data_IF_367718353687
#
_entry.id   IF_367718353687
#
_cell.length_a   1.000
_cell.length_b   1.000
_cell.length_c   1.000
_cell.angle_alpha   90.00
_cell.angle_beta   90.00
_cell.angle_gamma   90.00
#
_symmetry.space_group_name_H-M   'P 1'
#
loop_
_entity.id
_entity.type
_entity.pdbx_description
1 polymer ?
#
# COMPACT_ATOMS: atom_id res chain seq x y z
N UNK A 1 10.17 -0.84 21.81
CA UNK A 1 10.54 -0.26 20.68
C UNK A 1 9.45 -0.50 19.15
N UNK A 2 8.89 -1.41 19.74
CA UNK A 2 7.94 -1.57 18.18
C UNK A 2 7.21 -0.14 17.77
N UNK A 3 6.58 0.69 18.68
CA UNK A 3 5.77 1.82 18.36
C UNK A 3 5.77 2.78 17.19
N UNK A 4 6.96 2.85 16.94
CA UNK A 4 7.77 3.94 15.98
C UNK A 4 7.62 3.08 14.35
N UNK A 5 7.13 2.07 14.16
CA UNK A 5 7.49 1.59 13.05
C UNK A 5 6.39 1.13 12.32
N UNK A 6 5.29 1.25 12.87
CA UNK A 6 3.76 1.79 12.89
C UNK A 6 3.27 2.95 12.04
N UNK A 7 3.82 4.05 12.78
CA UNK A 7 3.41 5.25 12.00
C UNK A 7 3.92 5.66 10.91
N UNK A 8 5.14 5.22 10.31
CA UNK A 8 5.59 5.43 8.67
C UNK A 8 4.85 5.00 7.48
N UNK A 9 3.97 3.90 7.92
CA UNK A 9 3.45 3.24 7.25
C UNK A 9 1.92 3.97 6.17
N UNK A 10 1.37 4.51 7.56
CA UNK A 10 0.50 5.59 7.18
C UNK A 10 0.67 6.56 5.71
N UNK A 11 1.80 7.30 5.21
CA UNK A 11 1.87 8.22 4.87
C UNK A 11 2.40 7.86 3.20
N UNK A 12 1.49 6.90 2.71
CA UNK A 12 1.97 6.41 1.20
C UNK A 12 0.67 6.11 0.32
N UNK A 13 -0.55 6.14 0.79
CA UNK A 13 -1.79 6.39 0.50
C UNK A 13 -2.34 7.23 -0.52
N UNK A 14 -1.56 8.11 -1.04
CA UNK A 14 -2.33 9.53 -1.63
C UNK A 14 -2.25 9.51 -2.94
N UNK A 15 -1.41 9.32 -3.19
CA UNK A 15 -1.02 10.44 -4.13
C UNK A 15 0.08 10.20 -5.56
N UNK A 16 -0.34 9.10 -6.83
CA UNK A 16 0.65 8.56 -7.63
C UNK A 16 -0.25 7.95 -8.60
N UNK A 17 0.66 7.43 -10.12
CA UNK A 17 0.92 5.99 -10.03
C UNK A 17 1.79 5.78 -12.03
N UNK A 18 3.13 5.64 -11.49
CA UNK A 18 4.16 5.11 -12.40
C UNK A 18 5.14 5.78 -13.52
N UNK A 19 4.47 5.47 -14.48
CA UNK A 19 5.57 5.50 -16.06
C UNK A 19 6.62 4.31 -15.89
N UNK A 20 6.70 3.23 -17.30
CA UNK A 20 7.29 2.13 -16.86
C UNK A 20 9.09 2.79 -17.10
N UNK A 21 9.42 2.66 -16.11
CA UNK A 21 10.75 2.34 -16.27
C UNK A 21 11.35 0.61 -16.06
N UNK A 22 12.15 0.09 -16.49
CA UNK A 22 12.97 -0.91 -15.84
C UNK A 22 13.65 -0.90 -15.02
N UNK A 23 13.47 -1.06 -13.84
CA UNK A 23 14.44 -1.83 -12.80
C UNK A 23 14.85 -2.57 -13.89
N UNK A 24 16.49 -3.18 -13.13
CA UNK A 24 16.97 -4.56 -13.78
C UNK A 24 16.77 -5.65 -12.82
N UNK A 25 15.87 -5.46 -11.71
CA UNK A 25 15.43 -6.64 -11.02
C UNK A 25 14.10 -7.31 -11.75
N UNK A 26 13.59 -6.12 -12.46
CA UNK A 26 11.89 -6.87 -12.88
C UNK A 26 12.05 -8.12 -13.88
N UNK A 27 12.16 -9.19 -13.56
CA UNK A 27 12.39 -10.41 -14.58
C UNK A 27 10.87 -10.46 -15.27
N UNK A 28 10.21 -10.51 -16.30
CA UNK A 28 9.34 -10.50 -17.26
C UNK A 28 8.91 -11.93 -16.13
N UNK A 29 9.11 -13.33 -16.12
CA UNK A 29 8.81 -14.20 -15.14
C UNK A 29 7.69 -13.69 -13.69
N UNK A 30 8.48 -13.16 -12.97
CA UNK A 30 8.02 -12.70 -11.86
C UNK A 30 6.83 -11.91 -11.77
N UNK A 31 6.18 -11.50 -12.89
CA UNK A 31 4.75 -10.35 -13.25
C UNK A 31 3.88 -11.12 -13.42
N UNK A 32 2.93 -11.73 -12.61
CA UNK A 32 1.83 -12.16 -13.06
C UNK A 32 1.36 -12.36 -13.81
N UNK A 33 0.53 -13.23 -14.67
CA UNK A 33 0.21 -13.02 -16.02
C UNK A 33 -1.33 -12.57 -16.07
N UNK A 34 -2.20 -12.96 -14.75
CA UNK A 34 -3.16 -12.39 -14.82
C UNK A 34 -3.48 -10.74 -14.22
N UNK A 35 -2.40 -10.07 -14.30
CA UNK A 35 -2.71 -8.80 -14.07
C UNK A 35 -2.65 -7.76 -14.98
N UNK A 36 -2.62 -8.60 -16.09
CA UNK A 36 -2.82 -8.10 -17.32
C UNK A 36 -4.08 -7.86 -17.87
N UNK A 37 -5.17 -7.87 -16.99
CA UNK A 37 -6.88 -7.74 -17.56
C UNK A 37 -6.99 -6.08 -17.27
N UNK A 38 -6.91 -5.65 -15.96
CA UNK A 38 -7.00 -3.92 -15.84
C UNK A 38 -5.94 -3.76 -16.80
N UNK A 39 -5.98 -2.44 -17.19
CA UNK A 39 -4.83 -1.77 -18.02
C UNK A 39 -4.40 -1.08 -16.65
N UNK A 40 -2.88 -0.59 -16.85
CA UNK A 40 -2.68 0.09 -15.84
C UNK A 40 -2.14 1.71 -16.23
N UNK A 41 -2.30 2.69 -15.53
CA UNK A 41 -1.59 3.78 -15.87
C UNK A 41 -0.63 4.38 -14.90
N UNK A 42 0.05 5.04 -15.69
CA UNK A 42 1.73 5.03 -15.09
C UNK A 42 2.26 6.66 -15.25
N UNK A 43 2.58 7.13 -14.20
CA UNK A 43 3.22 8.52 -13.41
C UNK A 43 4.26 8.48 -12.49
N UNK A 44 5.70 9.11 -12.84
CA UNK A 44 6.49 8.63 -11.93
C UNK A 44 6.74 9.95 -11.05
N UNK A 45 7.54 9.60 -9.64
CA UNK A 45 7.84 10.87 -8.95
C UNK A 45 9.44 10.58 -8.26
N UNK A 46 10.09 11.66 -8.49
CA UNK A 46 11.51 11.57 -7.92
C UNK A 46 11.13 12.72 -6.57
N UNK A 47 11.34 12.21 -5.09
CA UNK A 47 11.04 13.16 -4.25
C UNK A 47 12.46 13.73 -3.64
N UNK A 48 13.46 13.38 -4.05
CA UNK A 48 15.18 14.34 -4.03
C UNK A 48 14.78 15.18 -4.49
N UNK A 49 14.31 15.33 -5.89
CA UNK A 49 14.94 16.19 -6.87
C UNK A 49 13.64 17.51 -7.63
N UNK A 50 12.32 16.44 -7.62
CA UNK A 50 10.80 17.14 -8.01
C UNK A 50 10.89 18.03 -7.03
N UNK A 51 9.93 19.26 -7.60
CA UNK A 51 8.71 20.11 -6.68
C UNK A 51 7.34 19.11 -6.23
N UNK A 52 7.44 19.33 -5.10
CA UNK A 52 5.89 18.93 -4.59
C UNK A 52 4.94 19.38 -5.39
N UNK A 53 5.00 20.47 -5.89
CA UNK A 53 3.60 20.93 -7.19
C UNK A 53 3.69 20.25 -8.27
N UNK A 54 5.11 20.12 -8.87
CA UNK A 54 5.16 19.19 -10.13
C UNK A 54 4.39 17.85 -10.03
N UNK A 55 5.35 17.11 -8.77
CA UNK A 55 4.27 16.14 -8.39
C UNK A 55 2.96 15.81 -8.46
N UNK A 56 2.31 16.89 -7.93
CA UNK A 56 0.80 17.52 -7.14
C UNK A 56 0.17 17.42 -8.95
N UNK A 57 0.33 18.34 -9.48
CA UNK A 57 0.01 18.32 -11.23
C UNK A 57 -0.68 16.90 -11.89
N UNK A 58 1.02 16.36 -11.60
CA UNK A 58 0.82 14.83 -12.16
C UNK A 58 -0.09 14.33 -11.90
N UNK A 59 0.08 13.88 -10.67
CA UNK A 59 -1.18 12.95 -10.36
C UNK A 59 -2.68 13.61 -10.13
N UNK A 60 -2.99 14.42 -10.08
CA UNK A 60 -4.11 15.40 -10.25
C UNK A 60 -4.53 15.73 -11.65
N UNK A 61 -3.83 15.63 -12.33
CA UNK A 61 -4.13 16.01 -13.72
C UNK A 61 -4.58 14.47 -14.55
N UNK A 62 -3.71 13.53 -14.01
CA UNK A 62 -4.21 12.15 -14.34
C UNK A 62 -5.62 11.06 -13.23
N UNK A 63 -5.69 11.60 -12.49
CA UNK A 63 -7.05 10.89 -11.95
C UNK A 63 -8.31 11.93 -12.75
N UNK A 64 -7.89 13.21 -13.07
CA UNK A 64 -9.12 14.13 -13.90
C UNK A 64 -8.68 13.15 -15.56
N UNK A 65 -7.92 12.32 -15.91
CA UNK A 65 -7.89 12.15 -17.36
C UNK A 65 -8.32 10.02 -16.96
N UNK A 66 -8.62 9.87 -15.75
CA UNK A 66 -9.00 8.92 -15.58
C UNK A 66 -10.49 8.78 -15.02
N UNK A 67 -11.39 9.84 -14.28
CA UNK A 67 -12.42 10.21 -14.23
C UNK A 67 -13.82 9.84 -14.86
N UNK A 68 -14.82 9.94 -14.57
CA UNK A 68 -15.99 9.42 -15.65
C UNK A 68 -15.98 11.05 -16.21
N UNK A 69 -16.60 10.96 -17.24
CA UNK A 69 -17.37 12.48 -18.00
C UNK A 69 -18.43 13.11 -17.08
N UNK A 70 -18.24 12.95 -15.98
CA UNK A 70 -19.53 13.79 -15.45
C UNK A 70 -18.40 14.88 -14.28
N UNK A 71 -18.81 15.66 -13.94
CA UNK A 71 -18.43 16.79 -13.35
C UNK A 71 -19.12 17.85 -12.46
N UNK A 72 -19.16 18.41 -11.21
CA UNK A 72 -20.50 19.03 -10.06
C UNK A 72 -19.41 20.04 -9.92
N UNK A 73 -20.11 21.29 -10.05
CA UNK A 73 -18.93 22.38 -9.57
C UNK A 73 -17.88 22.30 -9.37
N UNK A 74 -16.86 22.05 -11.08
CA UNK A 74 -15.57 21.99 -11.55
C UNK A 74 -14.98 20.75 -10.54
N UNK A 75 -15.69 20.15 -9.83
CA UNK A 75 -15.28 18.78 -9.16
C UNK A 75 -15.20 17.27 -10.32
N UNK A 76 -14.56 16.95 -10.51
CA UNK A 76 -14.18 15.80 -11.20
C UNK A 76 -14.95 14.34 -10.77
N UNK A 77 -15.65 13.71 -10.83
CA UNK A 77 -15.84 12.71 -10.51
C UNK A 77 -15.44 10.95 -11.09
N UNK A 78 -14.74 10.89 -9.54
CA UNK A 78 -14.32 9.13 -10.13
C UNK A 78 -15.14 8.52 -11.08
N UNK A 79 -14.82 7.15 -11.47
CA UNK A 79 -15.64 6.15 -11.91
C UNK A 79 -16.45 5.16 -10.89
N UNK A 80 -17.45 4.66 -11.36
CA UNK A 80 -18.29 4.18 -10.52
C UNK A 80 -17.65 2.65 -10.10
N UNK A 81 -17.18 2.42 -8.81
CA UNK A 81 -16.41 1.93 -8.51
C UNK A 81 -16.84 0.09 -8.88
N UNK A 82 -16.17 -0.98 -9.41
CA UNK A 82 -16.40 -1.90 -9.57
C UNK A 82 -16.70 -3.25 -8.79
N UNK A 83 -16.63 -3.00 -7.43
CA UNK A 83 -16.92 -3.26 -6.60
C UNK A 83 -15.46 -3.60 -5.11
N UNK A 84 -15.89 -4.19 -3.95
CA UNK A 84 -14.77 -4.21 -3.27
C UNK A 84 -13.68 -5.53 -3.19
N UNK A 85 -14.21 -6.38 -4.05
CA UNK A 85 -13.73 -7.95 -4.20
C UNK A 85 -13.19 -8.00 -5.95
N UNK A 86 -13.53 -6.86 -6.52
CA UNK A 86 -13.67 -7.03 -7.81
C UNK A 86 -12.40 -6.05 -8.37
N UNK A 87 -11.57 -6.37 -9.53
CA UNK A 87 -10.53 -5.78 -10.25
C UNK A 87 -10.74 -4.06 -10.53
N UNK A 88 -10.87 -2.94 -10.26
CA UNK A 88 -10.81 -1.33 -10.73
C UNK A 88 -10.98 -1.50 -12.10
N UNK A 89 -11.47 -0.40 -12.94
CA UNK A 89 -11.73 -0.49 -14.28
C UNK A 89 -10.37 0.08 -15.27
N UNK A 90 -9.32 0.44 -14.07
CA UNK A 90 -7.86 0.55 -14.38
C UNK A 90 -7.32 0.19 -13.04
N UNK A 91 -6.03 -0.32 -13.25
CA UNK A 91 -5.03 0.11 -12.07
C UNK A 91 -3.92 1.47 -12.29
N UNK A 92 -3.95 1.72 -11.25
CA UNK A 92 -2.46 2.33 -11.60
C UNK A 92 -1.88 2.42 -10.79
N UNK A 93 -0.50 1.86 -10.67
CA UNK A 93 0.84 1.33 -9.90
C UNK A 93 1.92 2.30 -9.82
N UNK A 94 2.43 2.85 -8.85
CA UNK A 94 3.90 3.79 -9.09
C UNK A 94 5.30 3.73 -8.50
N UNK A 95 6.01 3.72 -9.54
CA UNK A 95 7.39 3.98 -9.38
C UNK A 95 7.38 5.51 -8.29
N UNK A 96 7.53 5.51 -7.18
CA UNK A 96 8.48 6.15 -6.00
C UNK A 96 10.21 5.93 -6.01
N UNK A 97 10.31 7.16 -5.98
CA UNK A 97 12.15 7.33 -5.90
C UNK A 97 12.69 8.15 -5.06
N UNK A 98 12.88 7.55 -4.08
CA UNK A 98 13.63 8.23 -2.71
C UNK A 98 15.19 8.71 -2.32
N UNK A 99 15.74 8.40 -1.65
CA UNK A 99 17.48 8.91 -1.09
C UNK A 99 18.03 7.44 -1.86
N UNK A 100 19.24 7.71 -2.88
CA UNK A 100 19.94 6.61 -3.23
C UNK A 100 19.90 5.84 -4.20
N UNK A 101 19.43 4.39 -3.77
CA UNK A 101 18.59 3.34 -4.41
C UNK A 101 17.33 3.08 -3.99
N UNK A 102 16.64 4.31 -3.07
CA UNK A 102 15.39 3.58 -2.28
C UNK A 102 13.98 3.72 -3.76
N UNK A 103 13.70 2.47 -4.13
CA UNK A 103 12.37 2.60 -4.70
C UNK A 103 11.65 1.58 -4.33
N UNK A 104 10.00 2.36 -4.84
CA UNK A 104 9.33 1.27 -4.64
C UNK A 104 8.06 1.52 -5.74
N UNK A 105 7.50 0.17 -5.46
CA UNK A 105 5.70 0.23 -6.75
C UNK A 105 4.67 -0.09 -5.99
N UNK A 106 3.76 1.53 -6.11
CA UNK A 106 2.35 1.76 -5.03
C UNK A 106 1.12 0.92 -5.88
N UNK A 107 0.30 0.12 -5.41
CA UNK A 107 -0.90 0.03 -6.23
C UNK A 107 -2.13 1.20 -5.54
N UNK A 108 -2.60 1.85 -6.81
CA UNK A 108 -3.62 2.25 -6.38
C UNK A 108 -5.15 2.27 -7.09
N UNK A 109 -6.42 1.71 -7.06
CA UNK A 109 -7.63 1.65 -7.52
C UNK A 109 -7.93 3.09 -8.70
N UNK A 110 -8.15 3.08 -9.77
CA UNK A 110 -8.39 4.41 -10.27
C UNK A 110 -10.56 4.52 -10.26
N UNK A 111 -11.22 3.53 -9.44
CA UNK A 111 -12.48 3.88 -8.94
C UNK A 111 -12.66 4.60 -7.83
N UNK A 112 -11.63 4.88 -6.64
CA UNK A 112 -12.31 4.95 -5.22
C UNK A 112 -10.83 5.73 -4.83
N UNK A 113 -9.33 5.44 -5.46
CA UNK A 113 -8.03 6.26 -4.96
C UNK A 113 -7.66 5.26 -3.79
N UNK A 114 -7.88 4.50 -3.00
CA UNK A 114 -7.73 3.34 -1.95
C UNK A 114 -5.99 2.78 -2.69
N UNK A 115 -5.42 3.10 -1.89
CA UNK A 115 -3.76 2.10 -1.85
C UNK A 115 -4.05 0.57 -1.60
N UNK A 116 -4.22 -0.49 -2.64
CA UNK A 116 -4.46 -1.52 -2.52
C UNK A 116 -3.07 -2.51 -1.87
N UNK A 117 -1.89 -2.00 -2.19
CA UNK A 117 -0.33 -2.20 -1.85
C UNK A 117 0.58 -1.57 -2.39
N UNK A 118 2.02 -1.94 -1.89
CA UNK A 118 3.27 -1.86 -2.74
C UNK A 118 3.87 -3.08 -2.98
N UNK A 119 5.17 -2.98 -4.11
CA UNK A 119 5.99 -3.62 -4.16
C UNK A 119 7.54 -2.59 -3.61
N UNK A 120 8.54 -3.59 -2.53
CA UNK A 120 9.97 -3.16 -2.58
C UNK A 120 10.75 -3.44 -3.70
N UNK A 121 11.77 -2.61 -3.01
CA UNK A 121 12.81 -2.85 -4.19
C UNK A 121 13.65 -3.95 -4.86
N UNK A 122 12.67 -5.01 -4.23
CA UNK A 122 13.36 -6.77 -4.88
C UNK A 122 12.16 -6.65 -5.88
N UNK A 123 10.85 -6.05 -6.32
CA UNK A 123 9.56 -6.03 -6.80
C UNK A 123 8.59 -7.57 -6.13
N UNK A 124 8.51 -8.30 -4.49
CA UNK A 124 8.09 -8.53 -4.07
C UNK A 124 7.07 -7.95 -3.65
N UNK A 125 5.63 -8.21 -4.22
CA UNK A 125 4.25 -7.37 -3.67
C UNK A 125 3.83 -7.65 -2.38
N UNK A 126 3.41 -6.37 -1.18
CA UNK A 126 2.80 -6.65 0.13
C UNK A 126 1.40 -5.57 -0.35
N UNK A 127 0.59 -6.49 0.06
CA UNK A 127 -1.37 -5.54 -0.22
C UNK A 127 -1.83 -6.25 1.15
N UNK A 128 -2.32 -5.14 1.73
CA UNK A 128 -3.41 -4.90 2.51
C UNK A 128 -4.39 -6.23 2.41
N UNK A 129 -4.83 -7.15 3.40
CA UNK A 129 -5.42 -8.47 3.45
C UNK A 129 -6.69 -8.05 2.68
N UNK A 130 -7.69 -7.19 2.47
CA UNK A 130 -8.72 -6.91 2.12
C UNK A 130 -8.38 -6.94 0.57
N UNK A 131 -7.33 -6.58 0.09
CA UNK A 131 -6.53 -6.31 -1.56
C UNK A 131 -5.55 -7.47 -2.21
N UNK A 132 -5.13 -8.52 -1.36
CA UNK A 132 -4.69 -9.79 -1.93
C UNK A 132 -5.02 -10.33 -2.81
N UNK A 133 -6.37 -10.86 -3.07
CA UNK A 133 -6.74 -11.59 -4.06
C UNK A 133 -6.55 -10.25 -5.16
N UNK A 134 -7.07 -8.90 -5.22
CA UNK A 134 -6.52 -8.13 -6.37
C UNK A 134 -5.32 -7.94 -6.60
N UNK A 135 -3.97 -8.26 -5.83
CA UNK A 135 -2.72 -8.20 -6.21
C UNK A 135 -1.64 -9.44 -6.16
N UNK A 136 -1.84 -10.14 -7.40
CA UNK A 136 -1.67 -11.62 -7.26
C UNK A 136 -0.18 -11.92 -7.13
N UNK A 137 0.25 -12.60 -6.19
CA UNK A 137 1.68 -13.37 -5.66
C UNK A 137 2.03 -12.24 -4.62
N UNK A 138 0.69 -11.69 -3.96
CA UNK A 138 1.40 -10.44 -2.34
C UNK A 138 1.29 -11.48 -1.40
N UNK A 139 2.63 -11.07 -0.71
CA UNK A 139 2.33 -11.40 0.51
C UNK A 139 1.31 -10.24 1.45
N UNK A 140 0.16 -10.84 2.53
CA UNK A 140 -0.86 -9.88 3.20
C UNK A 140 0.38 -8.68 3.77
N UNK A 141 0.19 -7.55 4.49
CA UNK A 141 0.44 -7.03 5.30
C UNK A 141 0.11 -7.50 6.62
N UNK A 142 0.47 -6.94 7.99
CA UNK A 142 0.38 -7.57 9.12
C UNK A 142 -0.84 -6.70 9.84
N UNK A 143 -1.18 -5.83 9.01
CA UNK A 143 -2.53 -4.79 9.68
C UNK A 143 -3.23 -4.18 8.22
N UNK A 144 -4.72 -4.13 8.40
CA UNK A 144 -5.59 -3.46 7.64
C UNK A 144 -5.50 -1.91 6.99
N UNK A 145 -5.89 -1.85 5.52
CA UNK A 145 -5.73 -0.36 4.75
C UNK A 145 -6.37 1.44 6.06
N UNK A 146 -7.33 0.45 6.68
CA UNK A 146 -7.76 1.70 7.41
C UNK A 146 -7.25 2.39 8.46
N UNK A 147 -7.37 3.58 8.92
CA UNK A 147 -6.72 4.73 9.65
C UNK A 147 -6.35 3.92 11.01
N UNK A 148 -7.27 3.33 11.56
CA UNK A 148 -7.21 2.88 13.14
C UNK A 148 -6.08 1.71 13.24
N UNK A 149 -5.83 0.45 12.30
CA UNK A 149 -4.89 0.16 12.05
C UNK A 149 -3.83 0.58 11.72
N UNK A 150 -3.29 1.85 10.70
CA UNK A 150 -2.29 2.56 10.55
C UNK A 150 -1.64 3.30 11.76
N UNK A 151 -3.16 3.99 12.50
CA UNK A 151 -2.30 4.91 13.38
C UNK A 151 -2.89 4.34 14.77
N UNK A 152 -3.34 3.37 15.17
CA UNK A 152 -3.81 2.67 16.33
C UNK A 152 -5.08 3.54 16.95
N UNK A 153 -5.36 3.48 18.36
CA UNK A 153 -6.32 4.02 18.95
C UNK A 153 -6.80 5.34 18.82
N UNK A 154 -7.80 5.70 18.03
CA UNK A 154 -8.65 7.12 17.70
C UNK A 154 -8.14 7.35 16.23
N UNK A 155 -6.97 6.94 15.47
CA UNK A 155 -7.22 5.86 14.07
C UNK A 155 -7.29 7.76 12.95
N UNK A 156 -7.85 7.59 12.56
CA UNK A 156 -8.56 9.06 11.78
C UNK A 156 -8.33 10.56 12.55
N UNK A 157 -8.61 10.56 14.13
CA UNK A 157 -8.45 11.32 14.88
C UNK A 157 -6.90 11.82 15.13
N UNK A 158 -5.95 11.03 14.63
CA UNK A 158 -4.50 10.95 14.60
C UNK A 158 -3.95 11.35 13.05
N UNK A 159 -4.99 11.55 12.53
CA UNK A 159 -4.26 12.76 11.69
C UNK A 159 -3.78 13.80 11.22
N UNK A 160 -4.34 15.02 12.13
CA UNK A 160 -3.31 16.25 12.52
C UNK A 160 -2.29 16.34 13.44
N UNK A 161 -1.84 14.54 13.68
CA UNK A 161 -0.55 14.59 14.46
C UNK A 161 0.40 14.34 13.32
N UNK A 162 0.47 13.72 12.45
CA UNK A 162 1.43 13.28 11.32
C UNK A 162 2.43 14.53 10.74
N UNK A 163 3.52 14.44 11.35
CA UNK A 163 4.73 15.39 9.87
C UNK A 163 4.42 14.47 8.68
N UNK A 164 3.99 16.00 7.72
CA UNK A 164 4.00 15.98 6.49
C UNK A 164 4.81 16.83 5.62
N UNK A 165 5.89 16.39 4.76
CA UNK A 165 6.58 17.23 4.32
C UNK A 165 7.67 16.28 3.13
N UNK A 166 8.77 16.66 2.80
CA UNK A 166 9.45 15.66 1.77
C UNK A 166 10.41 15.44 2.62
N UNK A 167 11.02 15.02 3.27
CA UNK A 167 12.01 14.13 4.72
C UNK A 167 10.77 13.17 5.19
N UNK A 168 9.61 13.10 5.12
CA UNK A 168 8.92 12.26 5.88
C UNK A 168 8.47 11.45 4.71
N UNK A 169 8.21 11.46 3.77
CA UNK A 169 7.89 10.97 2.48
C UNK A 169 9.23 10.09 2.02
N UNK A 170 10.26 11.04 2.10
CA UNK A 170 11.60 10.29 2.35
C UNK A 170 11.83 9.06 2.44
N UNK A 171 11.51 9.07 4.15
CA UNK A 171 11.55 8.40 5.34
C UNK A 171 11.03 6.75 4.86
N UNK A 172 9.63 7.20 4.68
CA UNK A 172 8.51 6.29 3.99
C UNK A 172 8.94 5.46 2.93
N UNK A 173 9.17 6.52 1.75
CA UNK A 173 9.74 5.53 1.06
C UNK A 173 10.87 4.24 1.11
N UNK A 174 11.80 5.18 1.95
CA UNK A 174 12.93 4.04 2.36
C UNK A 174 12.85 2.99 3.20
N UNK A 175 11.72 3.06 4.16
CA UNK A 175 10.55 2.42 4.89
C UNK A 175 10.05 1.22 4.08
N UNK A 176 9.71 1.64 3.03
CA UNK A 176 9.01 0.36 2.38
C UNK A 176 10.02 -0.09 1.45
N UNK A 177 10.97 0.41 0.92
CA UNK A 177 11.89 -0.28 -0.44
C UNK A 177 12.50 -1.32 0.42
N UNK A 178 12.93 -1.05 1.43
CA UNK A 178 13.63 -2.14 2.51
C UNK A 178 12.71 -2.98 3.62
N UNK A 179 11.00 -3.02 2.69
CA UNK A 179 10.45 -3.58 3.81
C UNK A 179 10.86 -5.37 3.83
N UNK A 180 11.07 -5.58 5.21
CA UNK A 180 10.64 -6.99 5.29
C UNK A 180 9.87 -7.33 5.81
N UNK A 181 8.85 -8.46 5.97
CA UNK A 181 8.28 -9.16 6.75
C UNK A 181 8.57 -9.69 7.69
N UNK A 182 8.68 -9.48 8.97
CA UNK A 182 8.72 -10.49 10.38
C UNK A 182 8.17 -11.59 10.13
N UNK A 183 9.25 -12.84 9.93
CA UNK A 183 8.72 -14.34 10.11
C UNK A 183 7.63 -14.31 11.32
N UNK A 184 8.04 -13.34 12.32
CA UNK A 184 7.03 -14.09 13.61
C UNK A 184 5.79 -13.69 14.07
N UNK A 185 5.07 -14.87 13.39
CA UNK A 185 3.96 -14.64 13.78
C UNK A 185 3.19 -15.98 13.91
N UNK A 186 3.45 -17.03 12.93
CA UNK A 186 2.96 -18.63 12.40
C UNK A 186 3.12 -19.37 13.86
N UNK A 187 4.26 -19.70 14.63
CA UNK A 187 4.42 -20.55 15.91
C UNK A 187 3.86 -19.76 17.19
N UNK A 188 3.05 -18.30 17.42
CA UNK A 188 2.86 -17.84 18.28
C UNK A 188 1.02 -18.71 18.52
N UNK A 189 0.87 -19.31 17.44
CA UNK A 189 -0.59 -19.72 17.86
C UNK A 189 -1.05 -21.46 17.22
N UNK A 190 0.34 -22.25 17.09
CA UNK A 190 0.25 -23.46 17.26
C UNK A 190 0.39 -23.83 18.77
N UNK A 191 0.83 -23.22 19.77
CA UNK A 191 1.31 -23.33 21.00
C UNK A 191 0.12 -23.04 22.04
N UNK A 192 -0.83 -21.77 21.61
CA UNK A 192 -1.77 -21.49 22.79
C UNK A 192 -3.04 -22.67 21.93
N UNK A 193 -3.42 -23.42 21.26
CA UNK A 193 -4.19 -24.21 21.68
C UNK A 193 -3.56 -25.69 21.80
N UNK A 194 -2.88 -25.29 22.69
CA UNK A 194 -2.44 -26.91 23.61
C UNK A 194 -2.17 -27.05 24.81
N UNK A 195 -2.36 -26.00 25.60
CA UNK A 195 -1.98 -25.48 27.28
C UNK A 195 -3.37 -25.88 27.87
N UNK A 196 -4.87 -25.40 26.73
CA UNK A 196 -5.83 -25.30 28.10
C UNK A 196 -6.85 -26.71 27.91
N UNK A 197 -6.15 -27.93 28.60
CA UNK A 197 -6.63 -29.35 28.14
C UNK A 197 -6.70 -30.38 29.43
N UNK A 198 -6.14 -30.00 29.99
CA UNK A 198 -6.08 -30.99 31.88
C UNK A 198 -6.05 -30.66 33.16
N UNK A 199 -7.19 -31.01 33.79
CA UNK A 199 -7.21 -30.02 35.03
C UNK A 199 -6.71 -31.11 36.51
N UNK A 200 -5.42 -31.59 36.58
CA UNK A 200 -5.20 -31.93 38.03
C UNK A 200 -6.36 -32.36 39.01
N UNK A 201 -6.31 -33.76 38.64
CA UNK A 201 -7.50 -34.28 39.86
C UNK A 201 -6.49 -34.73 41.15
N UNK A 202 -6.81 -33.77 42.12
CA UNK A 202 -6.92 -34.52 43.90
C UNK A 202 -8.13 -34.57 44.41
N UNK A 203 -8.89 -35.33 44.56
CA UNK A 203 -9.37 -36.20 45.70
C UNK A 203 -10.00 -35.56 46.68
N UNK A 204 -11.69 -35.56 47.20
CA UNK A 204 -11.93 -35.84 48.56
C UNK A 204 -13.60 -36.65 47.92
N UNK A 205 -13.91 -37.82 48.84
CA UNK A 205 -13.31 -38.46 50.20
C UNK A 205 -13.05 -39.53 49.73
#
# INVERSE_FOLDING_TARGET
>A
MAHTNMVMVTMVVLLFLVTPVRSSLMDKELFPRNWRRPPMKFLRSEFSTETFEAILQRHTSTISLSSSSLDIDYTKILRIQTGYYEQPASWKMSHLIGRGEDEIMVAIRDDNLYVAGFADQTGQWHAFPRFVNLIPGSIPLPIEDDYVSLLGVGGHTNIPRLTLGRESMLDAIHTLSNYQPSIDNKESKEVADKEDGDGLVIVKN
#
